data_IF_428171102436
#
_entry.id   IF_428171102436
#
_cell.length_a   1.000
_cell.length_b   1.000
_cell.length_c   1.000
_cell.angle_alpha   90.00
_cell.angle_beta   90.00
_cell.angle_gamma   90.00
#
_symmetry.space_group_name_H-M   'P 1'
#
loop_
_entity.id
_entity.type
_entity.pdbx_description
1 polymer ?
#
# COMPACT_ATOMS: atom_id res chain seq x y z
N UNK A 1 3.51 -2.57 19.76
CA UNK A 1 3.29 -3.08 18.43
C UNK A 1 2.39 -4.21 17.85
N UNK A 2 1.44 -3.90 17.52
CA UNK A 2 -0.16 -5.32 17.46
C UNK A 2 0.55 -6.39 16.91
N UNK A 3 0.07 -7.42 17.05
CA UNK A 3 0.13 -8.96 16.61
C UNK A 3 0.04 -8.77 15.15
N UNK A 4 -0.18 -8.25 14.30
CA UNK A 4 0.45 -7.97 12.74
C UNK A 4 0.86 -7.22 12.34
N UNK A 5 1.94 -6.66 12.86
CA UNK A 5 2.91 -6.06 12.23
C UNK A 5 4.24 -6.47 13.27
N UNK A 6 5.12 -6.51 12.41
CA UNK A 6 6.45 -6.97 13.00
C UNK A 6 7.53 -5.70 12.37
N UNK A 7 8.18 -4.79 13.11
CA UNK A 7 9.15 -4.15 12.93
C UNK A 7 10.08 -4.26 13.61
N UNK A 8 11.24 -4.09 12.91
CA UNK A 8 12.86 -3.76 13.22
C UNK A 8 13.01 -2.72 14.49
N UNK A 9 13.42 -2.83 15.97
CA UNK A 9 13.26 -2.36 16.78
C UNK A 9 13.78 -0.66 16.70
N UNK A 10 14.41 0.25 15.74
CA UNK A 10 14.77 1.40 15.75
C UNK A 10 14.27 1.52 14.04
N UNK A 11 13.93 0.90 13.19
CA UNK A 11 13.06 1.18 11.99
C UNK A 11 12.93 2.54 11.67
N UNK A 12 11.92 3.11 12.47
CA UNK A 12 11.05 4.40 12.13
C UNK A 12 12.19 5.57 12.12
N UNK A 13 12.47 6.23 11.10
CA UNK A 13 13.12 7.76 11.33
C UNK A 13 11.86 8.70 10.57
N UNK A 14 11.62 9.50 11.53
CA UNK A 14 10.98 10.57 11.00
C UNK A 14 11.23 11.43 9.62
N UNK A 15 12.20 11.14 9.56
CA UNK A 15 12.97 12.17 8.11
C UNK A 15 13.07 11.37 6.86
N UNK A 16 13.03 9.57 7.38
CA UNK A 16 12.80 8.71 5.98
C UNK A 16 12.18 7.48 6.93
N UNK A 17 10.48 8.30 6.36
CA UNK A 17 9.89 7.31 6.37
C UNK A 17 9.24 6.21 6.34
N UNK A 18 9.32 5.20 6.37
CA UNK A 18 8.93 3.85 5.52
C UNK A 18 7.37 4.08 4.62
N UNK A 19 7.58 3.63 3.68
CA UNK A 19 6.50 3.12 2.71
C UNK A 19 5.98 1.60 3.12
N UNK A 20 4.57 1.63 3.35
CA UNK A 20 3.84 0.12 3.72
C UNK A 20 3.26 -0.01 1.72
N UNK A 21 3.95 -1.01 1.58
CA UNK A 21 4.01 -1.17 0.45
C UNK A 21 3.23 -2.48 0.33
N UNK A 22 1.98 -2.78 -0.77
CA UNK A 22 1.00 -3.77 -1.22
C UNK A 22 1.54 -4.15 -2.42
N UNK A 23 2.75 -4.71 -2.25
CA UNK A 23 3.49 -5.17 -3.92
C UNK A 23 4.32 -6.25 -3.33
N UNK A 24 4.79 -6.44 -4.64
CA UNK A 24 5.90 -8.05 -4.86
C UNK A 24 7.35 -7.20 -4.72
N UNK A 25 8.30 -8.04 -4.91
CA UNK A 25 9.91 -8.17 -4.47
C UNK A 25 10.40 -7.22 -5.50
N UNK A 26 10.00 -6.69 -7.00
CA UNK A 26 10.73 -5.76 -7.87
C UNK A 26 10.28 -4.25 -7.31
N UNK A 27 9.36 -4.24 -6.97
CA UNK A 27 9.38 -2.49 -5.84
C UNK A 27 10.19 -2.51 -4.37
N UNK A 28 10.04 -3.45 -3.65
CA UNK A 28 11.23 -3.54 -2.46
C UNK A 28 12.24 -3.52 -2.52
N UNK A 29 12.78 -3.71 -3.95
CA UNK A 29 14.36 -4.01 -4.66
C UNK A 29 14.84 -2.56 -5.06
N UNK A 30 13.70 -1.93 -5.78
CA UNK A 30 13.85 -0.78 -6.17
C UNK A 30 13.93 0.24 -4.81
N UNK A 31 12.74 0.10 -4.12
CA UNK A 31 13.32 0.94 -2.75
C UNK A 31 14.26 1.12 -2.15
N UNK A 32 14.57 -0.23 -1.44
CA UNK A 32 15.63 -0.70 -1.33
C UNK A 32 17.02 -0.03 -1.62
N UNK A 33 17.14 -0.02 -3.49
CA UNK A 33 18.25 0.47 -3.72
C UNK A 33 18.29 1.91 -4.00
N UNK A 34 17.06 2.31 -3.56
CA UNK A 34 16.86 4.06 -3.17
C UNK A 34 17.30 4.38 -1.99
N UNK A 35 17.76 3.24 -1.21
CA UNK A 35 17.49 3.43 0.38
C UNK A 35 16.38 3.88 1.07
N UNK A 36 15.05 3.81 0.27
CA UNK A 36 13.75 3.85 1.19
C UNK A 36 13.60 2.56 1.66
N UNK A 37 13.15 2.59 2.80
CA UNK A 37 12.34 1.68 4.03
C UNK A 37 11.56 1.26 3.40
N UNK A 38 10.90 -0.17 3.58
CA UNK A 38 9.48 -0.70 3.11
C UNK A 38 9.41 -1.58 4.80
N UNK A 39 8.25 -1.55 4.84
CA UNK A 39 6.97 -2.15 5.27
C UNK A 39 6.23 -2.91 4.38
N UNK A 40 6.60 -4.67 4.14
CA UNK A 40 5.78 -4.99 3.01
C UNK A 40 4.54 -5.71 3.83
N UNK A 41 3.13 -5.78 3.25
CA UNK A 41 1.59 -5.98 3.21
C UNK A 41 1.68 -6.92 2.71
N UNK A 42 0.82 -7.98 2.87
CA UNK A 42 0.58 -9.12 2.26
C UNK A 42 -0.06 -10.40 3.25
N UNK A 43 -1.77 -10.66 2.45
CA UNK A 43 -1.84 -11.94 2.89
C UNK A 43 -1.24 -13.26 2.81
N UNK A 44 -0.32 -13.20 2.57
CA UNK A 44 0.97 -14.00 2.66
C UNK A 44 2.39 -14.18 3.50
N UNK A 45 2.82 -14.37 4.23
CA UNK A 45 3.67 -14.36 5.36
C UNK A 45 4.93 -15.11 4.46
N UNK A 46 4.79 -15.86 3.20
CA UNK A 46 5.77 -16.46 2.78
C UNK A 46 6.06 -16.08 1.45
N UNK A 47 5.97 -15.09 1.37
CA UNK A 47 6.51 -14.29 -0.15
C UNK A 47 8.21 -13.48 -0.44
N UNK A 48 8.58 -13.89 -1.02
CA UNK A 48 10.29 -13.10 -1.81
C UNK A 48 9.98 -11.62 -1.23
N UNK A 49 8.88 -11.14 -1.18
CA UNK A 49 9.05 -9.41 -0.65
C UNK A 49 9.09 -9.53 0.79
N UNK A 50 8.50 -10.44 1.28
CA UNK A 50 8.70 -10.07 3.10
C UNK A 50 9.96 -10.75 3.23
N UNK A 51 10.25 -11.61 2.61
CA UNK A 51 11.93 -12.29 2.99
C UNK A 51 13.27 -11.19 2.40
N UNK A 52 12.93 -10.32 1.81
CA UNK A 52 13.72 -9.85 1.27
C UNK A 52 14.89 -8.78 2.28
N UNK A 53 16.02 -8.70 2.64
CA UNK A 53 16.76 -7.82 2.84
C UNK A 53 16.46 -6.09 3.06
N UNK A 54 15.90 -6.02 2.15
CA UNK A 54 15.51 -3.78 2.06
C UNK A 54 14.22 -4.44 2.63
N UNK A 55 13.28 -5.26 3.39
CA UNK A 55 12.10 -4.85 3.95
C UNK A 55 12.82 -4.86 5.93
N UNK A 56 12.21 -4.30 5.85
CA UNK A 56 12.43 -3.34 7.56
C UNK A 56 11.09 -3.60 8.94
N UNK A 57 9.76 -4.41 8.17
CA UNK A 57 8.76 -4.65 8.68
C UNK A 57 7.87 -5.62 7.99
N UNK A 58 7.17 -5.96 8.34
CA UNK A 58 6.18 -6.89 7.58
C UNK A 58 4.70 -7.04 8.40
N UNK A 59 3.62 -6.77 7.73
CA UNK A 59 2.33 -6.44 7.47
C UNK A 59 1.78 -7.64 7.28
N UNK A 60 0.98 -8.76 8.24
CA UNK A 60 0.11 -9.52 7.57
C UNK A 60 -1.57 -8.82 7.79
N UNK A 61 -1.65 -8.79 6.36
CA UNK A 61 -3.13 -8.56 5.78
C UNK A 61 -4.07 -10.25 5.64
N UNK A 62 -5.73 -9.60 6.08
CA UNK A 62 -6.37 -10.59 5.64
C UNK A 62 -6.15 -11.06 4.11
N UNK A 63 -7.22 -12.12 4.10
CA UNK A 63 -7.10 -12.53 1.99
C UNK A 63 -7.46 -11.11 1.55
N UNK A 64 -7.60 -11.63 0.10
CA UNK A 64 -7.19 -9.96 -0.84
C UNK A 64 -9.11 -10.13 -1.19
N UNK A 65 -9.93 -11.08 -1.05
CA UNK A 65 -10.94 -11.39 -0.84
C UNK A 65 -11.86 -10.61 0.02
N UNK A 66 -11.42 -10.57 1.04
CA UNK A 66 -12.62 -9.69 2.11
C UNK A 66 -11.34 -7.94 2.64
N UNK A 67 -12.10 -7.35 1.14
CA UNK A 67 -11.39 -6.17 0.90
C UNK A 67 -11.74 -5.40 2.46
N UNK A 68 -13.14 -5.19 2.71
CA UNK A 68 -13.09 -4.59 4.03
C UNK A 68 -12.12 -4.69 5.66
N UNK A 69 -11.46 -6.11 5.77
CA UNK A 69 -10.86 -6.85 6.50
C UNK A 69 -9.38 -5.93 6.21
N UNK A 70 -9.46 -6.05 4.86
CA UNK A 70 -7.90 -5.61 4.61
C UNK A 70 -7.65 -4.01 5.10
N UNK A 71 -8.93 -3.67 4.41
CA UNK A 71 -8.64 -1.84 5.08
C UNK A 71 -8.66 -1.58 6.40
N UNK A 72 -9.50 -2.25 7.43
CA UNK A 72 -9.63 -2.21 8.45
C UNK A 72 -8.17 -2.65 9.20
N UNK A 73 -7.77 -3.70 8.83
CA UNK A 73 -6.01 -3.75 8.93
C UNK A 73 -4.98 -2.98 8.81
N UNK A 74 -5.19 -2.05 7.12
CA UNK A 74 -4.32 -0.96 7.35
C UNK A 74 -4.33 0.13 7.92
N UNK A 75 -6.18 0.33 8.53
CA UNK A 75 -6.02 1.67 8.48
C UNK A 75 -5.68 1.00 10.82
N UNK A 76 -5.93 0.47 11.30
CA UNK A 76 -5.27 0.00 12.87
C UNK A 76 -3.41 0.27 12.67
N UNK A 77 -3.03 -0.42 11.87
CA UNK A 77 -1.45 -0.41 11.39
C UNK A 77 -1.40 1.40 10.84
N UNK A 78 -1.90 1.95 10.66
CA UNK A 78 -1.58 3.45 10.02
C UNK A 78 -2.20 4.19 11.11
N UNK A 79 -3.03 3.80 12.30
CA UNK A 79 -3.03 4.85 13.21
C UNK A 79 -1.81 4.48 14.33
N UNK A 80 -1.16 3.22 13.89
CA UNK A 80 0.29 3.14 15.04
C UNK A 80 1.27 3.87 14.91
N UNK A 81 0.98 3.82 12.89
CA UNK A 81 2.48 4.13 12.34
C UNK A 81 2.53 5.55 12.39
N UNK A 82 1.28 6.26 12.02
CA UNK A 82 0.91 7.82 11.54
C UNK A 82 1.88 8.49 12.39
N UNK A 83 1.19 8.50 13.87
CA UNK A 83 1.67 9.54 15.17
C UNK A 83 3.26 8.80 15.14
N UNK A 84 3.56 8.12 15.32
CA UNK A 84 5.35 7.63 15.64
C UNK A 84 5.62 8.37 14.28
N UNK A 85 5.50 8.86 13.10
CA UNK A 85 5.85 9.25 12.46
C UNK A 85 6.04 10.43 12.23
N UNK A 86 4.87 11.58 12.96
CA UNK A 86 4.43 12.38 12.69
C UNK A 86 3.97 13.21 11.75
N UNK A 87 3.81 11.91 10.40
CA UNK A 87 3.01 12.57 9.44
C UNK A 87 2.18 11.14 8.62
N UNK A 88 1.55 11.04 7.61
CA UNK A 88 0.96 10.04 6.83
C UNK A 88 2.16 9.34 6.73
N UNK A 89 1.56 7.97 6.61
CA UNK A 89 2.65 6.88 6.04
C UNK A 89 2.32 6.62 4.23
N UNK A 90 3.33 6.98 3.50
CA UNK A 90 3.54 6.75 2.20
C UNK A 90 2.72 5.18 2.23
N UNK A 91 2.00 5.25 1.17
CA UNK A 91 1.27 3.26 0.72
C UNK A 91 1.60 3.74 -0.80
N UNK A 92 2.32 2.52 -1.01
CA UNK A 92 2.49 2.18 -2.58
C UNK A 92 1.94 0.72 -3.25
N UNK A 93 1.53 0.68 -3.92
CA UNK A 93 0.78 -0.60 -4.54
C UNK A 93 0.97 -0.75 -6.02
N UNK A 94 1.24 -1.95 -5.65
CA UNK A 94 2.33 -3.09 -6.85
C UNK A 94 1.22 -3.62 -8.38
N UNK A 95 -0.30 -4.14 -7.59
CA UNK A 95 -1.05 -4.64 -8.63
C UNK A 95 -2.43 -3.88 -8.74
N UNK A 96 -2.96 -4.33 -9.44
CA UNK A 96 -4.14 -3.55 -9.94
C UNK A 96 -5.43 -4.05 -8.92
N UNK A 97 -5.41 -5.24 -8.33
CA UNK A 97 -6.34 -5.74 -7.08
C UNK A 97 -6.04 -4.44 -6.19
N UNK A 98 -4.88 -4.37 -5.70
CA UNK A 98 -4.57 -3.34 -4.66
C UNK A 98 -4.93 -1.62 -4.73
N UNK A 99 -4.60 -1.74 -6.47
CA UNK A 99 -5.14 -0.31 -6.85
C UNK A 99 -6.53 -0.30 -6.44
N UNK A 100 -7.17 -1.17 -6.90
CA UNK A 100 -8.76 -1.25 -7.08
C UNK A 100 -9.26 -0.86 -5.65
N UNK A 101 -8.55 -1.19 -3.97
CA UNK A 101 -9.04 -1.19 -2.81
C UNK A 101 -8.62 0.24 -2.43
N UNK A 102 -7.36 0.86 -3.07
CA UNK A 102 -6.79 1.86 -2.46
C UNK A 102 -7.78 3.02 -3.01
N UNK A 103 -8.33 2.97 -4.34
CA UNK A 103 -8.97 3.39 -4.91
C UNK A 103 -10.56 3.86 -4.26
N UNK A 104 -10.80 2.68 -3.82
CA UNK A 104 -12.88 2.50 -3.29
C UNK A 104 -12.85 2.91 -2.00
N UNK A 105 -11.70 2.45 -1.34
CA UNK A 105 -11.48 3.10 0.20
C UNK A 105 -10.87 4.74 0.07
N UNK A 106 -10.40 5.28 -0.57
CA UNK A 106 -9.62 6.60 -0.70
C UNK A 106 -9.80 7.61 0.55
N UNK A 107 -11.52 8.03 0.84
CA UNK A 107 -11.48 8.64 1.77
C UNK A 107 -11.13 8.30 3.04
N UNK A 108 -11.49 6.58 3.02
CA UNK A 108 -10.85 6.45 4.74
C UNK A 108 -9.24 6.08 4.99
N UNK A 109 -9.14 5.83 3.66
CA UNK A 109 -7.37 5.01 4.12
C UNK A 109 -6.50 6.83 3.90
N UNK A 110 -7.14 8.05 3.50
CA UNK A 110 -6.54 9.27 3.01
C UNK A 110 -6.17 9.78 4.72
N UNK A 111 -6.80 9.28 5.86
CA UNK A 111 -6.26 9.84 7.12
C UNK A 111 -5.33 9.51 7.79
N UNK A 112 -4.49 8.35 7.51
CA UNK A 112 -3.38 7.58 7.92
C UNK A 112 -2.37 8.09 6.87
N UNK A 113 -2.71 7.18 5.22
CA UNK A 113 -1.89 7.20 4.39
C UNK A 113 -1.81 8.41 3.23
N UNK A 114 -0.78 8.20 2.86
CA UNK A 114 -0.59 9.02 2.20
C UNK A 114 -0.24 8.60 0.23
N UNK A 115 -1.07 8.55 -0.77
CA UNK A 115 -0.63 7.82 -1.98
C UNK A 115 -0.91 9.12 -2.71
N UNK A 116 -0.25 8.48 -4.25
CA UNK A 116 -0.35 8.90 -5.59
C UNK A 116 -1.37 7.92 -6.34
N UNK A 117 -2.40 8.71 -6.37
CA UNK A 117 -3.77 8.02 -7.66
C UNK A 117 -4.25 9.38 -8.72
N UNK A 118 -4.63 8.71 -9.70
CA UNK A 118 -5.45 9.47 -10.44
C UNK A 118 -6.42 9.78 -10.11
N UNK A 119 -7.20 10.84 -10.76
CA UNK A 119 -8.17 11.48 -10.50
C UNK A 119 -9.85 9.86 -10.35
N UNK A 120 -10.56 10.06 -9.51
CA UNK A 120 -11.42 8.95 -9.05
C UNK A 120 -12.28 8.45 -11.00
N UNK A 121 -12.57 9.65 -11.82
CA UNK A 121 -13.17 8.84 -12.66
C UNK A 121 -12.30 8.70 -13.48
N UNK A 122 -10.88 8.97 -14.16
CA UNK A 122 -9.97 8.57 -14.75
C UNK A 122 -9.89 7.11 -14.11
N UNK A 123 -9.50 6.65 -13.16
CA UNK A 123 -8.58 5.82 -12.69
C UNK A 123 -10.19 4.79 -13.16
N UNK A 124 -11.35 4.40 -12.96
CA UNK A 124 -12.17 3.84 -13.30
C UNK A 124 -12.39 3.55 -14.71
N UNK A 125 -12.18 4.63 -15.42
CA UNK A 125 -12.16 4.61 -16.44
C UNK A 125 -11.11 3.95 -17.50
N UNK A 126 -9.61 3.86 -16.51
CA UNK A 126 -8.71 3.51 -17.18
C UNK A 126 -8.41 1.68 -17.09
N UNK A 127 -8.99 1.47 -15.56
CA UNK A 127 -9.03 0.25 -14.85
C UNK A 127 -9.70 -0.92 -16.07
N UNK A 128 -11.14 -0.45 -16.34
CA UNK A 128 -11.75 -1.16 -16.89
C UNK A 128 -11.98 -0.90 -18.40
N UNK A 129 -11.17 -2.11 -18.99
CA UNK A 129 -11.07 -2.40 -20.66
C UNK A 129 -12.58 -1.51 -21.79
N UNK A 130 -13.84 -2.11 -21.20
CA UNK A 130 -14.96 -1.99 -21.45
C UNK A 130 -15.05 0.07 -21.75
N UNK A 131 -14.92 0.03 -20.36
CA UNK A 131 -15.09 1.73 -20.11
C UNK A 131 -14.23 2.72 -21.06
N UNK A 132 -12.50 2.21 -20.74
CA UNK A 132 -11.45 3.00 -21.81
C UNK A 132 -12.22 2.79 -23.14
N UNK A 133 -12.63 2.40 -23.51
CA UNK A 133 -13.31 1.85 -24.87
C UNK A 133 -14.09 2.65 -25.35
N UNK A 134 -15.10 2.90 -24.14
CA UNK A 134 -16.19 3.40 -24.47
C UNK A 134 -15.53 5.27 -24.09
N UNK A 135 -15.07 5.43 -23.67
CA UNK A 135 -14.50 6.85 -23.32
C UNK A 135 -13.62 7.83 -24.48
N UNK A 136 -13.26 6.63 -25.28
CA UNK A 136 -12.74 6.42 -26.40
C UNK A 136 -12.99 7.53 -27.90
N UNK A 137 -14.23 6.00 -27.60
CA UNK A 137 -15.34 5.95 -28.89
C UNK A 137 -16.29 7.13 -29.04
N UNK A 138 -16.19 8.12 -27.64
CA UNK A 138 -17.13 9.35 -27.16
C UNK A 138 -16.20 10.37 -27.60
N UNK A 139 -14.52 10.33 -28.64
CA UNK A 139 -13.91 11.45 -29.16
C UNK A 139 -13.68 11.29 -30.24
N UNK A 140 -14.42 10.60 -31.04
CA UNK A 140 -14.73 10.50 -32.90
C UNK A 140 -16.40 11.25 -32.98
#
# INVERSE_FOLDING_TARGET
>A
MSVYLELERDALDRLRPPVMLLGGINLVRALGLARIPAIVASPSTYTPAMSSRYTIGRCELPPLAQREAVVERLLRVGEELAPALGARVPLFYGDDDYLGIVQDFRPVLASHYAFILNDAPLARALHSKALFQACWSSRN
#
